data_IF_568504324481
#
_entry.id   IF_568504324481
#
_cell.length_a   1.000
_cell.length_b   1.000
_cell.length_c   1.000
_cell.angle_alpha   90.00
_cell.angle_beta   90.00
_cell.angle_gamma   90.00
#
_symmetry.space_group_name_H-M   'P 1'
#
loop_
_entity.id
_entity.type
_entity.pdbx_description
1 polymer ?
#
# COMPACT_ATOMS: atom_id res chain seq x y z
N UNK A 1 -22.69 -12.21 2.85
CA UNK A 1 -21.38 -12.18 3.04
C UNK A 1 -20.25 -11.00 2.48
N UNK A 2 -19.52 -10.22 3.24
CA UNK A 2 -18.51 -9.57 3.12
C UNK A 2 -17.07 -10.79 3.48
N UNK A 3 -16.59 -11.03 2.26
CA UNK A 3 -15.28 -11.53 2.46
C UNK A 3 -13.79 -10.07 3.04
N UNK A 4 -13.08 -11.22 3.76
CA UNK A 4 -12.27 -9.59 4.11
C UNK A 4 -10.95 -9.81 4.01
N UNK A 5 -10.63 -9.56 3.34
CA UNK A 5 -8.94 -9.19 2.46
C UNK A 5 -8.39 -8.27 3.13
N UNK A 6 -7.21 -9.10 3.23
CA UNK A 6 -5.39 -8.52 3.76
C UNK A 6 -5.05 -8.57 2.30
N UNK A 7 -3.93 -7.28 2.18
CA UNK A 7 -2.87 -7.54 1.32
C UNK A 7 -1.74 -7.12 1.48
N UNK A 8 -0.75 -7.78 1.92
CA UNK A 8 0.66 -7.93 2.50
C UNK A 8 1.09 -7.58 1.33
N UNK A 9 2.53 -6.33 1.11
CA UNK A 9 3.11 -5.58 0.03
C UNK A 9 4.58 -5.35 1.07
N UNK A 10 5.28 -6.70 0.50
CA UNK A 10 6.89 -6.12 0.99
C UNK A 10 7.12 -5.01 -0.10
N UNK A 11 8.17 -4.06 0.42
CA UNK A 11 9.02 -3.00 -0.72
C UNK A 11 10.37 -2.98 -0.23
N UNK A 12 10.85 -2.28 -1.29
CA UNK A 12 12.19 -1.58 -1.11
C UNK A 12 12.19 -0.75 -1.94
N UNK A 13 12.63 0.77 -1.64
CA UNK A 13 13.00 1.89 -2.62
C UNK A 13 11.63 1.67 -3.25
N UNK A 14 10.47 1.93 -3.15
CA UNK A 14 9.51 1.45 -4.19
C UNK A 14 8.58 3.55 -4.21
N UNK A 15 9.08 4.62 -3.59
CA UNK A 15 8.42 5.46 -3.81
C UNK A 15 7.97 5.83 -5.22
N UNK A 16 8.74 5.49 -6.47
CA UNK A 16 8.18 5.99 -7.47
C UNK A 16 6.60 5.23 -7.81
N UNK A 17 6.67 4.04 -7.40
CA UNK A 17 5.62 3.11 -7.65
C UNK A 17 4.14 2.99 -6.70
N UNK A 18 4.68 3.05 -5.26
CA UNK A 18 4.00 3.05 -4.44
C UNK A 18 2.29 4.01 -4.29
N UNK A 19 2.19 5.12 -4.42
CA UNK A 19 1.11 5.92 -4.95
C UNK A 19 0.15 5.47 -5.66
N UNK A 20 0.60 4.70 -6.91
CA UNK A 20 -0.11 4.76 -7.74
C UNK A 20 -0.66 3.05 -7.73
N UNK A 21 0.37 2.40 -7.17
CA UNK A 21 -0.18 0.78 -6.65
C UNK A 21 -1.26 1.17 -5.52
N UNK A 22 -1.23 1.68 -4.33
CA UNK A 22 -1.91 2.00 -3.23
C UNK A 22 -3.52 2.84 -3.72
N UNK A 23 -3.61 4.20 -4.59
CA UNK A 23 -4.30 4.31 -4.98
C UNK A 23 -5.53 3.10 -6.00
N UNK A 24 -4.83 2.35 -7.16
CA UNK A 24 -5.38 1.23 -8.00
C UNK A 24 -6.32 0.41 -6.87
N UNK A 25 -5.86 -0.10 -5.60
CA UNK A 25 -6.10 -0.84 -4.47
C UNK A 25 -7.44 -0.46 -3.87
N UNK A 26 -7.56 0.91 -3.46
CA UNK A 26 -8.34 1.60 -3.01
C UNK A 26 -9.51 2.29 -3.70
N UNK A 27 -8.76 2.23 -5.09
CA UNK A 27 -10.40 2.92 -5.76
C UNK A 27 -11.00 1.74 -6.46
N UNK A 28 -10.96 0.30 -6.07
CA UNK A 28 -11.83 -0.85 -6.70
C UNK A 28 -13.22 -1.06 -5.90
N UNK A 29 -13.84 -1.32 -6.06
CA UNK A 29 -15.33 -1.62 -5.35
C UNK A 29 -14.79 -2.45 -4.32
N UNK A 30 -15.33 -1.79 -3.46
CA UNK A 30 -15.01 -2.07 -2.05
C UNK A 30 -13.87 -1.88 -1.64
N UNK A 31 -12.90 -1.35 -1.80
CA UNK A 31 -11.56 -0.47 -1.17
C UNK A 31 -11.43 -0.35 0.09
N UNK A 32 -12.92 0.45 0.28
CA UNK A 32 -13.09 0.76 2.14
C UNK A 32 -12.56 -0.23 2.77
N UNK A 33 -12.99 -1.47 2.65
CA UNK A 33 -13.26 -2.34 3.53
C UNK A 33 -11.79 -3.66 3.33
N UNK A 34 -10.65 -3.02 2.69
CA UNK A 34 -10.02 -3.83 2.81
C UNK A 34 -8.31 -3.31 4.18
N UNK A 35 -7.83 -4.47 3.97
CA UNK A 35 -6.48 -3.92 5.25
C UNK A 35 -5.43 -4.23 4.43
N UNK A 36 -4.72 -3.09 4.32
CA UNK A 36 -2.95 -3.03 3.31
C UNK A 36 -1.86 -2.95 4.84
N UNK A 37 -1.05 -3.89 4.61
CA UNK A 37 0.04 -4.38 5.92
C UNK A 37 1.33 -4.29 4.25
N UNK A 38 2.50 -3.62 4.78
CA UNK A 38 3.52 -2.83 4.33
C UNK A 38 4.64 -3.22 4.72
N UNK A 39 5.44 -4.30 4.18
CA UNK A 39 6.54 -4.31 4.80
C UNK A 39 7.86 -3.86 4.04
N UNK A 40 8.08 -2.69 4.66
CA UNK A 40 9.53 -1.83 4.62
C UNK A 40 10.95 -2.54 4.73
N UNK A 41 11.38 -2.90 3.81
CA UNK A 41 12.94 -3.61 3.69
C UNK A 41 13.75 -2.58 3.89
N UNK A 42 13.50 -1.51 4.60
CA UNK A 42 14.94 -0.36 4.92
C UNK A 42 15.29 0.45 4.20
N UNK A 43 13.91 0.78 3.45
CA UNK A 43 14.26 1.60 2.23
C UNK A 43 15.15 2.82 2.33
N UNK A 44 15.95 3.29 1.65
CA UNK A 44 16.57 4.94 1.57
C UNK A 44 16.19 5.90 0.43
N UNK A 45 15.00 5.35 -0.22
CA UNK A 45 14.50 6.69 -0.44
C UNK A 45 13.43 7.31 -0.24
N UNK A 46 12.57 8.03 -0.27
CA UNK A 46 11.43 8.74 -0.03
C UNK A 46 10.35 8.30 0.50
N UNK A 47 10.51 6.45 0.20
CA UNK A 47 9.07 5.54 0.09
C UNK A 47 8.42 5.90 1.69
N UNK A 48 9.06 6.08 2.66
CA UNK A 48 8.31 6.20 4.37
C UNK A 48 7.65 7.53 4.09
N UNK A 49 8.02 8.48 3.76
CA UNK A 49 7.52 9.81 3.57
C UNK A 49 6.29 9.87 2.73
N UNK A 50 6.53 9.10 1.94
CA UNK A 50 5.06 8.85 0.76
C UNK A 50 4.31 8.01 1.78
N UNK A 51 4.53 6.86 2.23
CA UNK A 51 3.56 6.24 2.96
C UNK A 51 2.95 6.83 3.87
N UNK A 52 3.08 7.88 4.94
CA UNK A 52 2.60 8.70 6.28
C UNK A 52 2.11 9.76 5.62
N UNK A 53 1.41 9.65 4.26
CA UNK A 53 0.55 10.61 3.83
C UNK A 53 -1.14 9.79 3.45
N UNK A 54 -0.69 8.61 3.28
CA UNK A 54 -1.98 7.61 2.59
C UNK A 54 -2.62 7.29 4.41
#
# INVERSE_FOLDING_TARGET
MTASLSICIPIYNFAKFIPETLDSILGQDGGDDVQIVILDGASTDNTAEILAGY
#
